data_IF_746008916931
#
_entry.id   IF_746008916931
#
_cell.length_a   1.000
_cell.length_b   1.000
_cell.length_c   1.000
_cell.angle_alpha   90.00
_cell.angle_beta   90.00
_cell.angle_gamma   90.00
#
_symmetry.space_group_name_H-M   'P 1'
#
loop_
_entity.id
_entity.type
_entity.pdbx_description
1 polymer ?
#
# COMPACT_ATOMS: atom_id res chain seq x y z
N UNK A 1 -26.53 -11.90 18.57
CA UNK A 1 -25.21 -12.00 18.15
C UNK A 1 -25.27 -11.01 17.29
N UNK A 2 -24.43 -10.29 18.50
CA UNK A 2 -24.29 -8.44 17.67
C UNK A 2 -22.75 -8.83 15.98
N UNK A 3 -22.49 -8.60 15.11
CA UNK A 3 -21.88 -8.98 13.88
C UNK A 3 -20.66 -8.69 14.39
N UNK A 4 -19.42 -9.34 14.86
CA UNK A 4 -18.13 -9.44 15.32
C UNK A 4 -17.59 -9.23 13.90
N UNK A 5 -17.30 -8.52 12.65
CA UNK A 5 -16.75 -8.18 11.81
C UNK A 5 -15.12 -8.97 11.71
N UNK A 6 -14.34 -9.39 10.85
CA UNK A 6 -13.13 -10.07 10.80
C UNK A 6 -12.21 -8.54 10.55
N UNK A 7 -11.49 -8.04 11.43
CA UNK A 7 -10.27 -6.98 10.63
C UNK A 7 -9.31 -7.22 10.04
N UNK A 8 -9.33 -8.62 9.70
CA UNK A 8 -8.47 -8.77 8.46
C UNK A 8 -9.73 -8.32 7.07
N UNK A 9 -10.65 -8.14 7.31
CA UNK A 9 -11.39 -8.29 5.91
C UNK A 9 -11.24 -9.02 5.50
N UNK A 10 -12.12 -9.92 4.25
CA UNK A 10 -11.98 -11.29 3.29
C UNK A 10 -13.01 -11.03 2.14
N UNK A 11 -12.66 -11.93 1.19
CA UNK A 11 -14.26 -12.25 0.30
C UNK A 11 -14.93 -13.10 1.31
N UNK A 12 -16.20 -12.98 1.44
CA UNK A 12 -17.22 -13.75 1.71
C UNK A 12 -18.36 -14.24 0.03
N UNK A 13 -18.47 -15.36 0.04
CA UNK A 13 -19.84 -15.66 -0.55
C UNK A 13 -20.32 -16.47 -0.08
N UNK A 14 -21.42 -15.92 -0.73
CA UNK A 14 -22.60 -16.85 -0.54
C UNK A 14 -23.31 -16.88 -1.45
N UNK A 15 -24.14 -18.06 -1.69
CA UNK A 15 -24.94 -18.93 -2.95
C UNK A 15 -26.63 -18.88 -2.47
N UNK A 16 -27.48 -18.32 -3.15
CA UNK A 16 -28.84 -17.79 -3.14
C UNK A 16 -29.60 -19.14 -4.39
N UNK A 17 -30.18 -20.13 -3.93
CA UNK A 17 -31.41 -20.25 -4.78
C UNK A 17 -32.11 -18.88 -5.37
N UNK A 18 -32.56 -18.96 -6.60
CA UNK A 18 -33.54 -17.90 -7.32
C UNK A 18 -34.83 -17.72 -6.63
N UNK A 19 -35.26 -19.02 -6.10
CA UNK A 19 -36.57 -18.76 -5.58
C UNK A 19 -36.97 -17.81 -4.25
N UNK A 20 -35.79 -18.05 -3.74
CA UNK A 20 -35.26 -17.25 -2.01
C UNK A 20 -35.79 -15.67 -2.57
N UNK A 21 -35.50 -15.26 -3.83
CA UNK A 21 -36.20 -14.10 -4.13
C UNK A 21 -37.45 -13.60 -4.47
N UNK A 22 -37.75 -14.84 -5.00
CA UNK A 22 -39.85 -14.52 -5.39
C UNK A 22 -40.57 -15.86 -4.33
N UNK A 23 -40.13 -16.27 -3.34
CA UNK A 23 -40.59 -16.79 -2.44
C UNK A 23 -41.40 -16.16 -1.31
N UNK A 24 -41.87 -16.65 -0.61
CA UNK A 24 -42.32 -15.94 0.85
C UNK A 24 -41.30 -15.54 1.89
N UNK A 25 -41.19 -14.35 1.73
CA UNK A 25 -40.02 -14.02 2.89
C UNK A 25 -40.63 -13.92 4.12
N UNK A 26 -39.69 -14.25 5.19
CA UNK A 26 -39.99 -14.45 6.68
C UNK A 26 -39.84 -12.81 7.06
N UNK A 27 -40.50 -12.26 7.85
CA UNK A 27 -40.53 -11.49 8.66
C UNK A 27 -38.99 -11.35 9.66
N UNK A 28 -38.22 -11.21 9.20
CA UNK A 28 -37.01 -11.36 10.21
C UNK A 28 -36.98 -9.43 10.63
N UNK A 29 -36.74 -9.78 12.13
CA UNK A 29 -36.86 -8.32 12.76
C UNK A 29 -35.87 -7.40 12.11
N UNK A 30 -35.80 -5.88 12.44
CA UNK A 30 -34.73 -5.04 11.84
C UNK A 30 -33.84 -5.91 12.72
N UNK A 31 -32.49 -6.14 11.59
CA UNK A 31 -31.18 -6.52 12.52
C UNK A 31 -30.41 -5.06 12.76
N UNK A 32 -29.92 -4.71 14.02
CA UNK A 32 -29.45 -3.73 14.25
C UNK A 32 -28.29 -3.59 13.58
N UNK A 33 -28.30 -1.87 13.31
CA UNK A 33 -27.65 -1.63 12.46
C UNK A 33 -26.25 -1.77 12.57
N UNK A 34 -25.72 -1.97 10.99
CA UNK A 34 -24.20 -3.03 11.42
C UNK A 34 -23.44 -1.69 11.27
N UNK A 35 -22.72 -1.21 11.78
CA UNK A 35 -21.42 -0.38 11.87
C UNK A 35 -20.58 -0.72 10.68
N UNK A 36 -20.19 0.19 9.64
CA UNK A 36 -19.50 -0.47 8.38
C UNK A 36 -18.04 -0.34 8.92
N UNK A 37 -17.93 0.56 9.86
CA UNK A 37 -16.42 1.05 10.37
C UNK A 37 -16.39 -0.31 11.41
N UNK A 38 -15.43 -1.10 11.02
CA UNK A 38 -14.84 -1.91 11.94
C UNK A 38 -13.78 -1.27 12.48
N UNK A 39 -14.01 -0.49 13.56
CA UNK A 39 -12.92 -0.22 14.35
C UNK A 39 -11.56 -1.50 14.06
N UNK A 40 -10.26 -1.18 13.55
CA UNK A 40 -9.39 -2.16 13.70
C UNK A 40 -8.55 -2.40 15.33
N UNK A 41 -8.28 -3.02 15.92
CA UNK A 41 -7.27 -3.08 16.93
C UNK A 41 -6.42 -2.28 17.10
N UNK A 42 -6.12 -1.89 18.09
CA UNK A 42 -4.96 -1.24 18.95
C UNK A 42 -4.02 -2.29 19.01
N UNK A 43 -2.68 -1.84 18.73
CA UNK A 43 -1.29 -2.52 19.77
C UNK A 43 -0.89 -1.86 20.92
N UNK A 44 -1.09 -3.10 21.40
CA UNK A 44 -0.54 -2.57 22.92
C UNK A 44 0.72 -1.80 23.23
N UNK A 45 0.51 -0.92 24.13
CA UNK A 45 1.55 0.01 24.35
C UNK A 45 2.88 -0.35 24.39
N UNK A 46 3.04 -1.69 24.99
CA UNK A 46 4.34 -2.31 25.52
C UNK A 46 4.88 -2.56 24.66
N UNK A 47 4.16 -3.19 23.52
CA UNK A 47 5.04 -3.68 22.00
C UNK A 47 5.63 -2.54 21.51
N UNK A 48 4.96 -1.63 21.63
CA UNK A 48 5.08 -0.21 20.97
C UNK A 48 6.75 0.58 21.56
N UNK A 49 6.26 0.52 23.02
CA UNK A 49 7.57 1.13 24.09
C UNK A 49 8.70 -0.43 24.08
N UNK A 50 8.28 -1.30 23.75
CA UNK A 50 9.33 -2.26 23.51
C UNK A 50 10.45 -2.05 21.78
N UNK A 51 9.41 -1.80 20.58
CA UNK A 51 10.32 -1.50 19.28
C UNK A 51 10.54 -0.43 19.29
N UNK A 52 10.25 0.82 19.84
CA UNK A 52 10.77 2.10 20.42
C UNK A 52 12.06 2.00 20.37
N UNK A 53 12.89 1.11 21.21
CA UNK A 53 14.16 1.35 22.04
C UNK A 53 15.18 0.45 20.99
N UNK A 54 14.80 0.17 19.72
CA UNK A 54 15.17 -0.70 18.97
C UNK A 54 15.48 -0.23 17.59
N UNK A 55 14.40 0.85 17.05
CA UNK A 55 14.09 1.69 16.05
C UNK A 55 15.75 2.40 15.82
N UNK A 56 16.40 2.59 14.78
CA UNK A 56 17.86 3.31 14.48
C UNK A 56 18.17 3.85 13.27
N UNK A 57 19.20 4.11 12.30
CA UNK A 57 19.47 4.58 10.98
C UNK A 57 19.34 2.44 10.30
N UNK A 58 19.97 1.76 10.74
CA UNK A 58 20.07 0.34 10.55
C UNK A 58 18.66 -0.09 10.25
N UNK A 59 17.50 0.87 10.81
CA UNK A 59 16.31 -0.17 10.46
C UNK A 59 15.33 0.34 9.42
N UNK A 60 14.63 -0.84 8.61
CA UNK A 60 13.88 -0.83 7.93
C UNK A 60 12.62 -1.04 8.16
N UNK A 61 11.80 -0.12 7.99
CA UNK A 61 10.21 -0.44 7.97
C UNK A 61 9.73 -0.88 7.11
N UNK A 62 9.11 -1.68 7.44
CA UNK A 62 8.01 -2.27 6.30
C UNK A 62 6.14 -1.96 6.56
N UNK A 63 5.83 -1.58 5.92
CA UNK A 63 4.76 -0.53 5.89
C UNK A 63 3.48 -1.12 4.80
N UNK A 64 2.44 -1.88 5.18
CA UNK A 64 1.26 -2.12 4.67
C UNK A 64 0.00 -2.16 5.49
N UNK A 65 -1.21 -2.09 4.42
CA UNK A 65 -2.37 -2.12 5.06
C UNK A 65 -2.64 -0.56 4.97
N UNK A 66 -3.27 0.13 6.01
CA UNK A 66 -3.93 1.12 6.53
C UNK A 66 -2.74 2.13 6.69
N UNK A 67 -1.52 1.63 6.98
CA UNK A 67 -0.11 2.23 7.36
C UNK A 67 0.31 2.99 6.02
N UNK A 68 -0.22 2.32 4.71
CA UNK A 68 -0.21 3.25 3.28
C UNK A 68 -0.71 4.33 2.95
N UNK A 69 -1.60 4.70 4.23
CA UNK A 69 -2.77 5.84 4.09
C UNK A 69 -1.74 6.84 4.58
N UNK A 70 -2.03 8.42 4.20
CA UNK A 70 -1.76 9.72 4.67
C UNK A 70 -0.87 9.39 6.28
N UNK A 71 -2.20 9.54 6.56
CA UNK A 71 -2.46 9.19 8.41
C UNK A 71 -0.52 8.69 8.63
N UNK A 72 -0.53 6.99 8.32
CA UNK A 72 0.62 6.10 8.41
C UNK A 72 1.79 6.42 7.72
N UNK A 73 1.92 7.23 6.18
CA UNK A 73 3.11 7.70 5.39
C UNK A 73 3.29 8.95 6.63
N UNK A 74 2.71 9.83 6.68
CA UNK A 74 3.29 10.42 7.62
C UNK A 74 3.69 10.38 8.77
N UNK A 75 3.06 9.30 9.74
CA UNK A 75 3.65 8.91 10.54
C UNK A 75 5.16 7.99 10.63
N UNK A 76 5.56 7.23 9.61
CA UNK A 76 6.52 6.45 9.04
C UNK A 76 7.47 7.53 8.67
N UNK A 77 6.81 8.73 8.11
CA UNK A 77 7.65 9.98 7.65
C UNK A 77 8.32 10.79 9.22
N UNK A 78 8.02 10.89 9.77
CA UNK A 78 8.40 11.32 11.54
C UNK A 78 9.32 10.49 12.09
N UNK A 79 9.01 9.12 11.99
CA UNK A 79 9.92 8.20 12.19
C UNK A 79 11.64 8.25 11.87
N UNK A 80 11.51 8.22 10.43
CA UNK A 80 12.48 7.95 9.38
C UNK A 80 13.41 9.29 9.21
N UNK A 81 12.65 10.91 9.53
CA UNK A 81 13.81 12.09 9.94
C UNK A 81 14.00 11.94 11.54
N UNK A 82 13.32 11.34 12.39
CA UNK A 82 13.67 11.00 13.83
C UNK A 82 15.35 10.18 13.98
N UNK A 83 15.18 8.87 13.25
CA UNK A 83 15.90 7.67 13.64
C UNK A 83 16.63 7.52 12.29
N UNK A 84 16.60 8.08 11.08
CA UNK A 84 17.36 7.70 9.90
C UNK A 84 16.76 6.03 9.09
N UNK A 85 15.77 5.35 9.83
CA UNK A 85 15.33 4.32 9.26
C UNK A 85 14.11 4.57 7.60
N UNK A 86 14.68 3.41 6.82
CA UNK A 86 14.09 3.95 5.59
C UNK A 86 13.02 2.88 5.79
N UNK A 87 12.05 3.77 4.92
CA UNK A 87 10.53 3.05 4.79
C UNK A 87 10.38 2.52 3.40
N UNK A 88 9.85 1.07 3.66
CA UNK A 88 9.35 0.08 2.74
C UNK A 88 8.37 -0.51 2.69
N UNK A 89 7.71 -0.56 1.64
CA UNK A 89 6.42 -1.29 1.38
C UNK A 89 6.41 -2.53 0.82
N UNK A 90 6.05 -3.73 1.19
CA UNK A 90 5.73 -4.88 -0.03
C UNK A 90 5.90 -4.37 -1.24
N UNK A 91 6.26 -5.66 -2.31
CA UNK A 91 6.22 -5.54 -3.68
C UNK A 91 5.04 -4.70 -4.33
N UNK A 92 3.90 -5.58 -3.70
CA UNK A 92 2.39 -5.28 -4.51
C UNK A 92 1.47 -4.95 -3.13
N UNK A 93 1.58 -3.59 -2.56
CA UNK A 93 0.66 -3.02 -1.96
C UNK A 93 -0.26 -2.95 -2.46
N UNK A 94 -1.85 -3.46 -1.53
CA UNK A 94 -2.98 -3.03 -2.41
C UNK A 94 -3.34 -0.81 -2.72
N UNK A 95 -2.67 -0.37 -1.70
CA UNK A 95 -2.88 1.04 -1.74
C UNK A 95 -2.11 1.98 -1.16
N UNK A 96 -1.41 3.00 -1.63
CA UNK A 96 -0.35 3.89 -1.20
C UNK A 96 -1.15 5.36 -1.68
N UNK A 97 -0.91 5.72 -0.66
CA UNK A 97 -0.87 7.45 -0.52
C UNK A 97 0.50 7.77 -0.68
N UNK A 98 0.85 8.83 -1.92
CA UNK A 98 1.73 9.32 -1.85
C UNK A 98 1.73 10.86 -2.84
N UNK A 99 2.72 11.83 -2.53
CA UNK A 99 2.67 12.91 -2.51
C UNK A 99 3.79 14.11 -2.26
N UNK A 100 3.90 15.26 -3.14
CA UNK A 100 5.24 16.15 -2.98
C UNK A 100 5.25 16.45 -1.59
N UNK A 101 4.38 16.07 -0.23
CA UNK A 101 4.00 16.73 0.96
C UNK A 101 4.34 15.34 1.90
N UNK A 102 4.45 14.10 1.27
CA UNK A 102 4.49 12.97 2.11
C UNK A 102 5.66 11.92 1.58
N UNK A 103 5.99 11.23 2.96
CA UNK A 103 7.40 10.39 2.75
C UNK A 103 7.58 9.89 1.44
N UNK A 104 8.07 9.20 1.09
CA UNK A 104 8.72 8.42 0.10
C UNK A 104 8.72 7.52 0.62
N UNK A 105 7.63 6.38 0.44
CA UNK A 105 7.61 5.15 0.69
C UNK A 105 8.51 4.71 -0.42
N UNK A 106 9.08 3.43 -0.34
CA UNK A 106 9.95 2.73 -1.75
C UNK A 106 9.05 1.04 -1.77
N UNK A 107 8.65 0.72 -2.62
CA UNK A 107 8.81 -0.44 -2.91
C UNK A 107 9.78 -1.20 -2.82
N UNK A 108 9.39 -2.54 -2.15
CA UNK A 108 10.16 -3.92 -2.46
C UNK A 108 10.43 -3.95 -3.70
N UNK A 109 12.10 -4.01 -4.27
CA UNK A 109 11.92 -4.44 -6.06
C UNK A 109 11.21 -6.38 -6.18
N UNK A 110 11.31 -6.48 -7.16
CA UNK A 110 10.42 -7.55 -7.85
C UNK A 110 11.03 -8.87 -7.63
N UNK A 111 12.54 -8.96 -7.90
CA UNK A 111 13.40 -9.62 -8.08
C UNK A 111 14.24 -10.02 -6.35
N UNK A 112 14.21 -11.56 -5.94
CA UNK A 112 15.03 -11.14 -5.10
C UNK A 112 16.34 -11.22 -5.00
N UNK A 113 17.34 -10.90 -5.98
CA UNK A 113 18.71 -10.59 -6.28
C UNK A 113 18.52 -9.05 -5.42
N UNK A 114 18.09 -8.42 -5.73
CA UNK A 114 17.58 -6.80 -5.79
C UNK A 114 17.16 -6.93 -4.50
N UNK A 115 16.58 -7.22 -3.79
CA UNK A 115 15.91 -7.41 -2.22
C UNK A 115 16.99 -7.79 -1.31
N UNK A 116 17.45 -8.88 -1.72
CA UNK A 116 18.99 -9.53 -0.97
C UNK A 116 20.00 -8.72 -0.81
N UNK A 117 20.06 -7.69 -2.00
CA UNK A 117 21.31 -6.81 -2.14
C UNK A 117 20.89 -5.32 -1.25
N UNK A 118 19.37 -4.91 -0.92
CA UNK A 118 19.12 -3.99 -0.11
C UNK A 118 18.99 -4.02 1.20
N UNK A 119 19.17 -5.44 1.44
CA UNK A 119 18.94 -6.08 2.82
C UNK A 119 20.43 -6.40 3.41
N UNK A 120 21.24 -6.46 2.61
CA UNK A 120 23.07 -6.61 2.83
C UNK A 120 23.29 -5.60 4.12
N UNK A 121 22.76 -4.55 3.83
CA UNK A 121 23.14 -3.52 4.97
C UNK A 121 22.31 -3.65 6.01
N UNK A 122 21.23 -4.18 6.34
CA UNK A 122 19.97 -3.80 6.88
C UNK A 122 20.31 -4.70 8.59
N UNK A 123 20.05 -4.27 9.24
CA UNK A 123 20.81 -5.12 10.83
C UNK A 123 18.74 -5.61 11.24
N UNK A 124 17.92 -4.67 10.95
CA UNK A 124 16.82 -4.46 11.95
C UNK A 124 15.47 -4.49 10.55
N UNK A 125 15.04 -5.31 10.89
CA UNK A 125 13.23 -5.10 9.92
C UNK A 125 12.25 -5.26 10.92
N UNK A 126 11.41 -3.96 10.66
CA UNK A 126 10.40 -3.87 11.71
C UNK A 126 8.99 -4.06 10.87
N UNK A 127 8.40 -4.78 11.23
CA UNK A 127 7.19 -4.82 10.42
C UNK A 127 5.81 -4.48 10.85
N UNK A 128 5.67 -3.55 10.32
CA UNK A 128 4.21 -2.90 10.52
C UNK A 128 2.95 -2.92 9.44
N UNK A 129 2.22 -4.06 10.02
CA UNK A 129 0.65 -4.62 9.00
C UNK A 129 1.82 -5.27 8.08
N UNK A 130 3.02 -5.50 7.91
CA UNK A 130 3.39 -6.31 6.73
C UNK A 130 3.93 -7.57 7.43
N UNK A 131 4.04 -8.68 6.18
CA UNK A 131 5.00 -9.61 6.36
C UNK A 131 6.05 -9.57 6.33
N UNK A 132 7.13 -10.93 6.83
CA UNK A 132 8.31 -11.14 6.02
C UNK A 132 8.56 -11.08 4.77
N UNK A 133 9.41 -10.31 3.99
CA UNK A 133 9.59 -10.37 2.83
C UNK A 133 10.03 -11.69 2.22
N UNK A 134 9.29 -12.32 1.44
CA UNK A 134 9.66 -13.18 0.27
C UNK A 134 9.36 -13.23 -0.91
N UNK A 135 10.21 -14.28 -1.74
CA UNK A 135 10.29 -14.12 -3.17
C UNK A 135 9.09 -14.24 -3.42
N UNK A 136 8.64 -13.36 -5.12
CA UNK A 136 7.32 -13.64 -5.39
C UNK A 136 7.33 -15.09 -6.13
N UNK A 137 8.51 -15.68 -6.56
CA UNK A 137 8.34 -17.20 -7.14
C UNK A 137 9.39 -17.58 -6.02
N UNK A 138 9.34 -19.35 -6.33
CA UNK A 138 10.41 -20.33 -5.65
C UNK A 138 11.38 -20.27 -6.87
N UNK A 139 12.71 -19.70 -6.43
CA UNK A 139 13.69 -19.92 -7.22
C UNK A 139 14.90 -21.10 -6.91
N UNK A 140 15.41 -21.73 -7.39
CA UNK A 140 15.97 -22.77 -7.63
C UNK A 140 17.16 -23.04 -6.06
N UNK A 141 18.04 -22.01 -6.39
CA UNK A 141 19.08 -21.57 -5.77
C UNK A 141 19.38 -20.37 -4.58
N UNK A 142 17.37 -19.58 -4.23
CA UNK A 142 17.46 -18.81 -3.57
C UNK A 142 16.79 -19.25 -2.65
N UNK A 143 16.98 -18.27 -1.56
CA UNK A 143 15.90 -18.46 -0.65
C UNK A 143 14.69 -17.80 -0.65
N UNK A 144 13.59 -18.61 -0.12
CA UNK A 144 12.19 -17.97 0.15
C UNK A 144 12.23 -16.77 0.99
N UNK A 145 12.20 -17.14 2.27
CA UNK A 145 12.64 -16.13 3.14
C UNK A 145 13.93 -15.12 2.80
N UNK A 146 13.80 -14.03 2.55
CA UNK A 146 14.68 -12.71 1.88
C UNK A 146 14.99 -12.05 2.87
N UNK A 147 14.74 -12.05 4.30
CA UNK A 147 15.42 -11.13 5.61
C UNK A 147 16.58 -11.70 5.78
N UNK A 148 17.57 -11.52 6.01
CA UNK A 148 18.90 -11.97 5.83
C UNK A 148 18.66 -12.72 7.69
N UNK A 149 19.62 -13.78 7.32
CA UNK A 149 19.43 -14.09 9.25
C UNK A 149 20.08 -13.58 10.34
N UNK A 150 21.04 -12.48 9.73
CA UNK A 150 21.41 -11.71 10.99
C UNK A 150 20.28 -10.38 11.43
N UNK A 151 19.69 -10.45 10.33
CA UNK A 151 18.66 -9.05 10.80
C UNK A 151 17.57 -9.61 11.77
N UNK A 152 17.81 -8.93 12.76
CA UNK A 152 16.57 -9.09 13.67
C UNK A 152 15.31 -8.28 13.36
N UNK A 153 14.24 -9.48 13.81
CA UNK A 153 13.13 -8.74 13.07
C UNK A 153 11.70 -8.60 14.26
N UNK A 154 11.40 -7.06 14.03
CA UNK A 154 10.35 -6.84 14.97
C UNK A 154 9.12 -7.14 14.54
N UNK A 155 8.22 -6.92 15.11
CA UNK A 155 6.93 -6.98 14.55
C UNK A 155 6.08 -6.10 16.10
N UNK A 156 5.22 -5.14 15.08
CA UNK A 156 4.69 -4.00 15.72
C UNK A 156 3.29 -4.19 15.95
N UNK A 157 2.61 -4.35 14.49
CA UNK A 157 1.28 -4.86 13.82
C UNK A 157 1.42 -5.64 12.85
N UNK A 158 0.32 -6.63 13.18
CA UNK A 158 -0.14 -7.17 12.10
C UNK A 158 -1.50 -6.39 11.55
N UNK A 159 -1.59 -7.03 10.11
CA UNK A 159 -2.30 -6.18 9.27
C UNK A 159 -3.60 -5.86 9.20
N UNK A 160 -4.82 -6.54 10.17
CA UNK A 160 -5.66 -6.77 11.05
C UNK A 160 -5.98 -5.78 12.20
N UNK A 161 -5.02 -5.47 12.57
CA UNK A 161 -4.69 -4.09 13.91
C UNK A 161 -4.62 -2.78 13.12
N UNK A 162 -4.91 -1.83 14.03
CA UNK A 162 -4.35 -0.22 12.75
C UNK A 162 -3.39 0.28 12.84
N UNK A 163 -2.37 -0.05 12.09
CA UNK A 163 -1.30 -0.20 11.36
C UNK A 163 -1.03 1.67 11.79
N UNK A 164 -2.08 2.47 10.99
CA UNK A 164 -1.76 3.67 11.01
C UNK A 164 -1.72 4.86 12.23
N UNK A 165 -2.31 3.58 13.18
CA UNK A 165 -2.21 4.13 14.62
C UNK A 165 -0.81 3.87 15.36
N UNK A 166 -0.71 2.53 15.17
CA UNK A 166 0.36 2.04 15.67
C UNK A 166 2.46 3.05 15.26
N UNK A 167 2.05 3.28 14.00
CA UNK A 167 2.73 4.04 13.12
C UNK A 167 2.91 5.62 14.23
N UNK A 168 1.70 6.23 14.44
CA UNK A 168 1.40 7.00 15.06
C UNK A 168 2.32 7.00 16.80
N UNK A 169 1.44 5.97 17.10
CA UNK A 169 2.09 5.70 18.92
C UNK A 169 3.78 5.38 18.83
N UNK A 170 4.34 4.81 17.73
CA UNK A 170 5.98 4.40 17.67
C UNK A 170 6.56 5.78 16.81
N UNK A 171 5.62 6.74 16.64
CA UNK A 171 6.80 8.18 16.10
C UNK A 171 6.32 8.98 17.83
N UNK A 172 5.02 8.64 18.35
CA UNK A 172 4.89 9.67 19.75
C UNK A 172 6.37 8.76 20.84
N UNK A 173 6.37 7.35 20.84
CA UNK A 173 7.06 6.71 21.83
C UNK A 173 8.68 7.41 21.37
N UNK A 174 9.00 7.34 20.39
CA UNK A 174 10.13 8.36 19.54
C UNK A 174 10.32 10.04 20.11
N UNK A 175 9.03 10.70 20.39
CA UNK A 175 9.80 11.63 20.13
C UNK A 175 9.88 12.57 19.08
N UNK A 176 9.16 11.44 18.12
CA UNK A 176 9.32 11.99 16.44
C UNK A 176 8.91 12.70 16.23
N UNK A 177 9.40 14.47 15.33
CA UNK A 177 8.94 15.84 15.07
C UNK A 177 8.25 15.36 13.46
N UNK A 178 6.94 16.17 12.92
CA UNK A 178 6.83 16.02 11.80
C UNK A 178 8.09 16.47 10.73
N UNK A 179 8.41 16.03 9.69
CA UNK A 179 9.84 16.22 8.83
C UNK A 179 9.30 17.07 8.10
N UNK A 180 10.65 17.91 7.93
CA UNK A 180 10.70 19.11 6.92
C UNK A 180 10.44 18.57 5.37
N UNK A 181 9.60 18.40 5.12
CA UNK A 181 9.42 17.91 3.60
C UNK A 181 9.46 19.16 2.70
N UNK A 182 10.41 19.26 1.70
CA UNK A 182 10.55 20.32 1.02
C UNK A 182 9.63 19.92 -0.13
N UNK A 183 8.43 20.31 -0.81
CA UNK A 183 7.78 19.87 -2.22
C UNK A 183 8.81 20.01 -3.42
N UNK A 184 8.66 19.29 -4.33
CA UNK A 184 9.84 18.84 -5.09
C UNK A 184 8.93 19.79 -7.04
N UNK A 185 9.83 20.47 -7.33
CA UNK A 185 8.68 21.07 -8.49
C UNK A 185 8.57 20.20 -9.44
N UNK A 186 7.32 19.79 -10.19
CA UNK A 186 7.03 18.96 -11.13
C UNK A 186 8.12 19.23 -12.37
N UNK A 187 8.44 18.14 -12.97
CA UNK A 187 9.43 18.04 -14.18
C UNK A 187 8.77 19.08 -14.89
N UNK A 188 9.91 19.62 -15.83
CA UNK A 188 9.65 19.91 -17.35
C UNK A 188 8.81 18.56 -18.50
N UNK A 189 8.29 19.24 -19.48
CA UNK A 189 7.92 18.13 -20.20
C UNK A 189 8.64 17.34 -21.13
N UNK A 190 9.26 16.26 -21.35
CA UNK A 190 10.04 15.60 -22.12
C UNK A 190 9.60 15.96 -23.47
N UNK A 191 11.16 16.19 -24.50
CA UNK A 191 11.01 15.95 -25.55
C UNK A 191 11.38 14.39 -26.51
N UNK A 192 10.80 14.72 -27.52
CA UNK A 192 11.32 13.15 -28.41
C UNK A 192 10.43 12.09 -28.64
N UNK A 193 10.49 10.97 -28.70
CA UNK A 193 9.61 9.63 -28.85
C UNK A 193 9.31 9.36 -27.74
N UNK A 194 7.80 9.29 -27.77
CA UNK A 194 7.09 8.36 -27.03
C UNK A 194 7.76 7.01 -26.34
N UNK A 195 7.84 6.78 -24.93
CA UNK A 195 8.43 6.11 -24.15
C UNK A 195 8.17 5.80 -22.53
N UNK A 196 8.50 4.68 -21.62
CA UNK A 196 7.69 4.11 -20.77
C UNK A 196 8.53 5.24 -19.66
N UNK A 197 9.17 6.29 -19.71
CA UNK A 197 10.03 7.22 -18.83
C UNK A 197 9.78 8.12 -19.39
N UNK A 198 9.36 8.29 -20.45
CA UNK A 198 8.65 9.55 -21.13
C UNK A 198 6.93 9.94 -20.54
N UNK A 199 6.12 8.91 -20.39
CA UNK A 199 5.03 8.65 -20.18
C UNK A 199 5.11 9.21 -18.69
N UNK A 200 5.75 8.15 -17.75
CA UNK A 200 6.17 8.76 -16.25
C UNK A 200 6.55 10.24 -16.22
N UNK A 201 7.45 10.86 -16.66
CA UNK A 201 7.57 12.12 -16.25
C UNK A 201 6.06 13.04 -17.01
N UNK A 202 5.05 13.04 -18.01
CA UNK A 202 4.49 13.48 -18.50
C UNK A 202 3.34 13.27 -17.03
N UNK A 203 3.00 12.26 -16.95
CA UNK A 203 2.07 12.19 -15.37
C UNK A 203 2.81 12.89 -14.57
N UNK A 204 3.79 12.55 -14.11
CA UNK A 204 4.39 13.51 -13.16
C UNK A 204 4.34 15.09 -13.12
N UNK A 205 4.18 15.43 -14.49
CA UNK A 205 4.36 16.92 -14.72
C UNK A 205 3.02 17.40 -14.83
N UNK A 206 1.67 16.84 -15.21
CA UNK A 206 0.53 16.86 -15.88
C UNK A 206 -0.34 16.58 -14.90
N UNK A 207 -0.22 15.16 -14.37
CA UNK A 207 -1.67 14.54 -13.55
C UNK A 207 -2.10 15.90 -12.77
N UNK A 208 -3.49 16.01 -12.53
CA UNK A 208 -4.69 17.04 -11.61
C UNK A 208 -4.02 15.88 -10.39
N UNK A 209 -4.00 17.08 -9.13
CA UNK A 209 -3.54 16.83 -7.63
C UNK A 209 -5.03 16.24 -7.28
N UNK A 210 -4.64 15.06 -6.34
CA UNK A 210 -5.15 14.27 -5.42
C UNK A 210 -6.17 13.00 -6.50
N UNK A 211 -5.59 13.05 -7.56
CA UNK A 211 -5.85 11.65 -8.45
C UNK A 211 -5.68 10.55 -7.71
N UNK A 212 -6.15 9.44 -8.63
CA UNK A 212 -6.60 7.85 -8.16
C UNK A 212 -5.59 7.50 -8.98
N UNK A 213 -4.71 6.52 -9.29
CA UNK A 213 -4.07 5.58 -10.63
C UNK A 213 -4.25 4.57 -9.83
N UNK A 214 -4.64 3.71 -10.95
CA UNK A 214 -4.80 2.46 -10.64
C UNK A 214 -4.02 1.66 -11.69
N UNK A 215 -3.17 0.45 -11.30
CA UNK A 215 -2.12 0.02 -12.53
C UNK A 215 -2.32 -1.48 -12.65
N UNK A 216 -2.08 -1.95 -13.60
CA UNK A 216 -1.03 -3.42 -13.55
C UNK A 216 0.18 -3.49 -13.64
N UNK A 217 0.81 -4.71 -13.73
CA UNK A 217 2.47 -4.68 -14.08
C UNK A 217 2.98 -4.07 -15.06
N UNK A 218 4.15 -4.01 -15.22
CA UNK A 218 4.70 -3.55 -16.40
C UNK A 218 5.30 -2.24 -16.39
N UNK A 219 4.60 -1.43 -17.70
CA UNK A 219 4.92 -0.03 -17.56
C UNK A 219 3.92 1.06 -16.79
N UNK A 220 3.15 0.35 -16.43
CA UNK A 220 1.72 1.14 -16.09
C UNK A 220 2.62 1.17 -14.79
N UNK A 221 3.12 0.86 -14.31
CA UNK A 221 4.13 1.12 -12.52
C UNK A 221 5.12 1.38 -12.64
N UNK A 222 5.73 1.75 -13.66
CA UNK A 222 6.90 2.97 -13.60
C UNK A 222 6.91 4.19 -13.53
N UNK A 223 5.23 4.46 -13.35
CA UNK A 223 5.30 6.29 -13.55
C UNK A 223 5.18 6.03 -11.84
N UNK A 224 5.25 5.13 -10.83
CA UNK A 224 5.01 5.68 -9.15
C UNK A 224 6.12 6.31 -8.91
N UNK A 225 7.22 6.33 -8.96
CA UNK A 225 8.38 6.97 -8.33
C UNK A 225 9.10 8.04 -9.07
N UNK A 226 7.95 8.89 -10.06
CA UNK A 226 7.98 9.88 -10.88
C UNK A 226 6.76 10.74 -9.78
N UNK A 227 5.58 9.95 -9.97
CA UNK A 227 4.71 10.80 -9.54
C UNK A 227 4.67 10.88 -7.80
N UNK A 228 5.53 10.08 -7.24
CA UNK A 228 5.31 10.36 -5.82
C UNK A 228 5.90 11.49 -5.45
N UNK A 229 6.37 12.19 -6.13
CA UNK A 229 7.51 13.16 -5.28
C UNK A 229 6.90 14.84 -6.02
N UNK A 230 5.79 14.22 -7.03
CA UNK A 230 5.50 15.92 -8.02
C UNK A 230 4.15 15.46 -7.84
N UNK A 231 2.96 14.92 -7.61
CA UNK A 231 1.47 15.00 -7.41
C UNK A 231 0.85 14.24 -6.05
N UNK A 232 0.13 14.88 -5.78
CA UNK A 232 -0.93 14.12 -4.53
C UNK A 232 -1.57 13.11 -5.40
N UNK A 233 -1.84 11.86 -4.71
CA UNK A 233 -2.25 10.44 -5.06
C UNK A 233 -2.69 9.31 -4.90
N UNK A 234 -3.46 8.81 -4.78
CA UNK A 234 -4.15 7.28 -4.25
C UNK A 234 -3.26 6.62 -5.13
N UNK A 235 -2.39 5.53 -4.91
CA UNK A 235 -1.91 4.64 -5.61
C UNK A 235 -2.68 3.48 -5.42
N UNK A 236 -3.10 2.38 -6.05
CA UNK A 236 -4.22 1.43 -6.54
C UNK A 236 -2.89 0.23 -7.07
N UNK A 237 -2.33 -0.58 -6.61
CA UNK A 237 -1.60 -1.57 -6.88
C UNK A 237 -2.68 -2.78 -7.22
N UNK A 238 -1.66 -3.50 -8.34
CA UNK A 238 -2.11 -4.75 -8.43
C UNK A 238 -1.80 -5.73 -7.03
N UNK A 239 -2.42 -6.89 -6.85
CA UNK A 239 -2.22 -7.58 -5.16
C UNK A 239 -2.19 -8.55 -5.08
N UNK A 240 -0.84 -9.07 -6.31
CA UNK A 240 -0.34 -10.60 -6.75
C UNK A 240 0.29 -10.04 -8.05
N UNK A 241 0.35 -11.29 -8.36
CA UNK A 241 0.30 -11.36 -10.14
C UNK A 241 -0.31 -11.70 -11.42
N UNK A 242 -1.71 -11.61 -10.65
CA UNK A 242 -2.58 -11.65 -11.86
C UNK A 242 -2.67 -10.75 -12.26
N UNK A 243 -2.58 -10.02 -13.91
CA UNK A 243 -2.61 -8.89 -14.31
C UNK A 243 -4.76 -9.18 -14.76
N UNK A 244 -5.24 -7.54 -14.90
CA UNK A 244 -5.96 -7.48 -15.24
C UNK A 244 -7.10 -6.81 -14.16
N UNK A 245 -6.44 -6.64 -12.86
CA UNK A 245 -7.33 -5.82 -11.98
C UNK A 245 -7.19 -3.91 -12.03
N UNK A 246 -6.29 -3.74 -12.63
CA UNK A 246 -6.13 -2.39 -12.84
C UNK A 246 -7.70 -1.56 -13.26
N UNK A 247 -7.61 -2.32 -14.49
CA UNK A 247 -9.18 -1.46 -15.31
C UNK A 247 -10.50 -1.33 -14.65
N UNK A 248 -10.79 -2.76 -13.81
CA UNK A 248 -11.61 -2.54 -12.92
C UNK A 248 -11.65 -1.75 -11.45
N UNK A 249 -11.17 -1.99 -10.93
CA UNK A 249 -9.95 -1.22 -10.18
C UNK A 249 -10.47 0.20 -9.81
N UNK A 250 -10.13 0.47 -11.23
CA UNK A 250 -10.12 1.79 -11.65
C UNK A 250 -11.53 2.51 -11.97
N UNK A 251 -12.13 1.71 -12.24
CA UNK A 251 -13.94 1.92 -12.30
C UNK A 251 -14.34 2.09 -11.10
N UNK A 252 -14.25 1.36 -9.57
CA UNK A 252 -14.97 1.17 -8.89
C UNK A 252 -14.21 2.66 -8.20
N UNK A 253 -12.86 2.76 -8.40
CA UNK A 253 -12.59 3.83 -7.74
C UNK A 253 -13.02 5.25 -8.43
N UNK A 254 -13.53 5.09 -9.65
CA UNK A 254 -14.40 6.37 -10.32
C UNK A 254 -15.56 6.56 -9.45
N UNK A 255 -16.72 5.45 -9.32
CA UNK A 255 -17.54 5.10 -8.45
C UNK A 255 -17.56 5.53 -6.82
N UNK A 256 -16.39 5.35 -6.43
CA UNK A 256 -16.47 5.69 -5.10
C UNK A 256 -16.04 6.61 -4.76
N UNK A 257 -15.45 7.36 -5.61
CA UNK A 257 -14.35 9.06 -5.32
C UNK A 257 -15.08 10.07 -6.83
N UNK A 258 -16.07 10.07 -7.11
CA UNK A 258 -16.66 10.70 -8.11
C UNK A 258 -15.92 12.28 -8.23
N UNK A 259 -15.37 12.78 -7.99
CA UNK A 259 -15.33 14.15 -7.45
C UNK A 259 -13.50 13.79 -8.08
N UNK A 260 -12.77 12.92 -7.61
CA UNK A 260 -11.28 12.64 -8.05
C UNK A 260 -11.13 12.18 -9.47
N UNK A 261 -10.06 12.91 -10.22
CA UNK A 261 -10.18 12.11 -11.31
C UNK A 261 -9.15 10.75 -11.41
N UNK A 262 -9.31 9.78 -12.13
CA UNK A 262 -9.03 7.99 -11.86
C UNK A 262 -8.31 7.76 -13.29
N UNK A 263 -7.22 7.39 -13.30
CA UNK A 263 -6.21 6.85 -14.30
C UNK A 263 -6.26 4.93 -14.42
N UNK A 264 -6.56 4.87 -15.16
CA UNK A 264 -5.77 3.18 -15.68
C UNK A 264 -4.97 3.09 -16.32
N UNK A 265 -3.29 3.22 -15.61
CA UNK A 265 -2.20 2.65 -16.62
C UNK A 265 -1.79 1.51 -16.66
N UNK A 266 -2.42 0.64 -17.52
CA UNK A 266 -2.60 0.02 -18.00
C UNK A 266 -1.38 -0.63 -19.10
N UNK A 267 -0.70 -1.71 -18.98
CA UNK A 267 0.09 -2.77 -20.18
C UNK A 267 -1.75 -3.19 -21.49
N UNK A 268 -1.11 -2.70 -22.57
CA UNK A 268 -2.37 -3.68 -23.76
C UNK A 268 -2.70 -5.54 -23.17
N UNK A 269 -1.29 -5.86 -22.80
CA UNK A 269 -2.08 -7.44 -22.31
C UNK A 269 -2.85 -7.61 -21.28
N UNK A 270 -2.38 -6.74 -20.15
CA UNK A 270 -3.30 -6.42 -19.03
C UNK A 270 -4.30 -5.95 -19.12
N UNK A 271 -4.90 -4.94 -20.11
CA UNK A 271 -5.64 -4.39 -20.37
C UNK A 271 -7.52 -5.45 -21.06
N UNK A 272 -6.41 -6.21 -21.59
CA UNK A 272 -7.25 -7.05 -22.46
C UNK A 272 -7.98 -8.19 -21.56
N UNK A 273 -7.56 -8.43 -20.47
CA UNK A 273 -7.48 -9.74 -19.68
C UNK A 273 -9.06 -9.27 -19.08
N UNK A 274 -9.82 -8.03 -19.31
CA UNK A 274 -10.39 -7.50 -18.29
C UNK A 274 -11.37 -6.14 -19.64
N UNK A 275 -11.20 -6.26 -20.45
CA UNK A 275 -11.65 -5.28 -21.20
C UNK A 275 -12.72 -4.44 -20.93
N UNK A 276 -13.40 -5.57 -20.96
CA UNK A 276 -15.17 -5.14 -20.39
C UNK A 276 -15.47 -4.30 -19.78
N UNK A 277 -14.37 -3.50 -18.90
CA UNK A 277 -14.41 -3.24 -17.84
C UNK A 277 -14.78 -1.50 -19.26
N UNK A 278 -14.71 -1.21 -20.12
CA UNK A 278 -14.89 -0.46 -20.44
C UNK A 278 -16.54 0.05 -21.05
N UNK A 279 -17.01 -0.74 -20.56
CA UNK A 279 -18.56 -0.78 -21.79
C UNK A 279 -19.24 -0.34 -19.74
#
# INVERSE_FOLDING_TARGET
MAPSPDPRGGIATLILPADCAWGPGRTVGRHPSFDAAVAKPRVPADVIAAVAKEVDAQTVLMVDGNGLTERGVTAAGRIAAKTGAQVFSPTFPARVEAGPDLTVVNRLPYFPEQIMELFASVSKLVLVGAERPVSFFAYRNLPSDLAPGHCTVHRVAHRHEDVALALDDLAQALDASAPLLTPSPRPALPEGPLNVRGIATILAARAPDDCIVAVDSGGGGAAYPAMQRAVRHTWLNLTGGSIGQGGPAAVGAAIACPDRPVFALLGDGGAMYTNQFLW
#
